data_IF_070302675728
#
_entry.id   IF_070302675728
#
_cell.length_a   1.000
_cell.length_b   1.000
_cell.length_c   1.000
_cell.angle_alpha   90.00
_cell.angle_beta   90.00
_cell.angle_gamma   90.00
#
_symmetry.space_group_name_H-M   'P 1'
#
loop_
_entity.id
_entity.type
_entity.pdbx_description
1 polymer ?
#
# COMPACT_ATOMS: atom_id res chain seq x y z
N UNK A 1 -34.24 15.28 -8.82
CA UNK A 1 -33.85 14.40 -8.91
C UNK A 1 -32.52 13.65 -8.62
N UNK A 2 -32.58 13.21 -7.92
CA UNK A 2 -30.92 12.50 -7.16
C UNK A 2 -30.56 11.43 -8.19
N UNK A 3 -29.52 11.49 -8.66
CA UNK A 3 -28.74 10.50 -9.30
C UNK A 3 -28.10 9.81 -8.98
N UNK A 4 -28.77 8.51 -8.40
CA UNK A 4 -27.84 7.38 -7.84
C UNK A 4 -27.02 6.80 -8.92
N UNK A 5 -25.36 7.28 -8.72
CA UNK A 5 -24.46 6.75 -9.34
C UNK A 5 -24.59 5.45 -8.90
N UNK A 6 -24.29 4.74 -10.06
CA UNK A 6 -24.38 2.78 -9.51
C UNK A 6 -22.51 2.43 -9.24
N UNK A 7 -22.26 2.94 -8.10
CA UNK A 7 -21.14 2.32 -7.54
C UNK A 7 -20.18 0.70 -7.92
N UNK A 8 -21.00 0.01 -9.04
CA UNK A 8 -20.58 -0.81 -9.65
C UNK A 8 -19.53 -0.80 -10.83
N UNK A 9 -18.29 -0.25 -9.80
CA UNK A 9 -17.11 -0.23 -10.28
C UNK A 9 -16.35 -1.55 -10.41
N UNK A 10 -16.56 -2.40 -11.55
CA UNK A 10 -16.35 -3.85 -11.93
C UNK A 10 -14.26 -3.12 -11.97
N UNK A 11 -13.07 -4.12 -11.24
CA UNK A 11 -12.57 -4.02 -11.78
C UNK A 11 -11.84 -5.04 -12.91
N UNK A 12 -10.84 -4.28 -13.76
CA UNK A 12 -10.54 -5.53 -14.64
C UNK A 12 -9.18 -6.05 -14.73
N UNK A 13 -8.89 -5.76 -13.29
CA UNK A 13 -7.57 -6.81 -13.17
C UNK A 13 -7.82 -6.83 -11.45
N UNK A 14 -7.18 -8.21 -11.01
CA UNK A 14 -6.54 -8.57 -10.11
C UNK A 14 -6.01 -7.42 -8.96
N UNK A 15 -4.71 -6.97 -10.21
CA UNK A 15 -4.00 -5.72 -9.20
C UNK A 15 -4.92 -4.82 -8.82
N UNK A 16 -5.83 -4.04 -9.87
CA UNK A 16 -6.37 -3.03 -9.71
C UNK A 16 -7.23 -2.92 -8.67
N UNK A 17 -8.38 -4.72 -8.52
CA UNK A 17 -9.05 -5.06 -7.16
C UNK A 17 -8.00 -4.71 -5.84
N UNK A 18 -6.83 -5.11 -5.85
CA UNK A 18 -6.02 -5.13 -4.80
C UNK A 18 -5.74 -3.78 -4.33
N UNK A 19 -5.12 -3.14 -5.88
CA UNK A 19 -4.87 -1.36 -5.29
C UNK A 19 -5.88 -0.61 -5.06
N UNK A 20 -6.81 -0.91 -4.65
CA UNK A 20 -8.15 -0.34 -4.33
C UNK A 20 -8.37 -0.65 -3.10
N UNK A 21 -8.16 -2.01 -2.61
CA UNK A 21 -8.44 -2.72 -1.27
C UNK A 21 -7.22 -1.91 -0.19
N UNK A 22 -5.96 -1.78 -1.10
CA UNK A 22 -4.67 -0.93 -0.03
C UNK A 22 -4.92 0.31 0.22
N UNK A 23 -6.12 1.37 -0.98
CA UNK A 23 -6.19 2.53 -0.74
C UNK A 23 -7.58 2.57 0.31
N UNK A 24 -8.25 2.10 0.83
CA UNK A 24 -9.57 1.67 1.42
C UNK A 24 -8.79 1.58 2.79
N UNK A 25 -7.94 0.26 3.17
CA UNK A 25 -7.33 0.44 3.94
C UNK A 25 -6.13 1.21 4.57
N UNK A 26 -5.67 2.11 3.56
CA UNK A 26 -4.65 2.83 4.46
C UNK A 26 -5.60 4.06 4.57
N UNK A 27 -6.77 4.39 4.16
CA UNK A 27 -7.81 5.29 4.79
C UNK A 27 -8.29 5.22 6.27
N UNK A 28 -8.84 3.86 5.96
CA UNK A 28 -9.45 3.37 7.33
C UNK A 28 -8.21 3.68 8.48
N UNK A 29 -6.95 2.67 8.50
CA UNK A 29 -5.67 3.08 9.48
C UNK A 29 -5.12 4.70 9.88
N UNK A 30 -5.45 5.01 8.49
CA UNK A 30 -4.83 6.67 8.82
C UNK A 30 -2.92 6.44 8.16
N UNK A 31 -3.20 5.50 7.51
CA UNK A 31 -1.90 5.47 6.77
C UNK A 31 -1.10 5.80 5.66
N UNK A 32 0.08 6.18 5.42
CA UNK A 32 0.60 6.71 4.08
C UNK A 32 1.09 5.43 2.96
N UNK A 33 1.89 4.65 3.54
CA UNK A 33 2.72 3.07 3.08
C UNK A 33 2.32 1.48 3.51
N UNK A 34 2.04 1.09 2.83
CA UNK A 34 2.13 -0.45 2.97
C UNK A 34 3.47 -1.45 2.21
N UNK A 35 3.82 -2.28 3.01
CA UNK A 35 5.21 -3.18 2.36
C UNK A 35 5.38 -4.44 2.61
N UNK A 36 5.81 -5.58 1.78
CA UNK A 36 5.88 -6.13 2.05
C UNK A 36 7.71 -6.54 1.95
N UNK A 37 8.31 -6.78 3.46
CA UNK A 37 9.70 -6.86 3.64
C UNK A 37 9.91 -7.97 4.71
N UNK A 38 11.30 -8.51 4.00
CA UNK A 38 11.65 -9.36 4.82
C UNK A 38 13.25 -8.65 5.84
N UNK A 39 12.35 -9.08 7.23
CA UNK A 39 14.02 -8.82 8.12
C UNK A 39 14.64 -9.95 8.67
N UNK A 40 16.07 -9.83 8.60
CA UNK A 40 16.64 -10.93 9.63
C UNK A 40 17.46 -10.30 10.62
N UNK A 41 16.57 -9.67 11.31
CA UNK A 41 17.09 -8.63 13.08
C UNK A 41 18.17 -7.76 12.67
N UNK A 42 18.51 -7.27 11.36
CA UNK A 42 19.44 -6.51 11.18
C UNK A 42 19.38 -5.55 10.20
N UNK A 43 18.50 -5.95 9.31
CA UNK A 43 18.18 -4.95 8.00
C UNK A 43 16.98 -5.83 7.53
N UNK A 44 15.94 -4.42 7.20
CA UNK A 44 14.84 -5.11 6.13
C UNK A 44 14.71 -4.70 4.94
N UNK A 45 14.37 -5.87 3.99
CA UNK A 45 14.60 -5.51 2.71
C UNK A 45 13.05 -5.17 2.26
N UNK A 46 12.57 -4.01 1.84
CA UNK A 46 11.62 -3.90 1.07
C UNK A 46 11.32 -4.87 -0.64
N UNK A 47 10.53 -5.77 -0.84
CA UNK A 47 10.18 -6.08 -1.79
C UNK A 47 8.69 -5.78 -2.88
N UNK A 48 7.90 -5.27 -1.99
CA UNK A 48 7.00 -4.07 -2.95
C UNK A 48 6.68 -3.33 -1.69
N UNK A 49 5.93 -2.22 -2.37
CA UNK A 49 5.37 -0.69 -1.82
C UNK A 49 3.95 -0.31 -2.46
N UNK A 50 3.20 0.06 -1.54
CA UNK A 50 2.08 1.06 -2.16
C UNK A 50 1.93 2.16 -1.52
N UNK A 51 1.99 3.40 -1.63
CA UNK A 51 1.86 4.68 -1.23
C UNK A 51 0.63 5.06 -1.66
N UNK A 52 -0.08 6.18 -0.75
CA UNK A 52 -1.50 7.00 -0.89
C UNK A 52 -0.77 8.52 -1.46
N UNK A 53 -0.11 8.83 -0.70
CA UNK A 53 0.34 10.43 -0.93
C UNK A 53 1.73 10.34 -1.55
N UNK A 54 2.68 10.21 -0.50
CA UNK A 54 3.86 10.63 -0.45
C UNK A 54 4.79 9.02 -0.41
N UNK A 55 5.24 9.28 -1.84
CA UNK A 55 6.63 8.49 -1.74
C UNK A 55 8.04 8.16 -0.73
N UNK A 56 7.81 7.20 0.31
CA UNK A 56 8.62 7.20 1.06
C UNK A 56 10.18 6.24 0.98
N UNK A 57 9.93 5.52 0.61
CA UNK A 57 11.29 4.43 -0.03
C UNK A 57 10.44 3.51 -1.22
N UNK A 58 11.36 3.52 -1.86
CA UNK A 58 11.24 2.32 -3.53
C UNK A 58 11.06 0.70 -3.00
N UNK A 59 10.71 -0.02 -3.86
CA UNK A 59 10.78 -1.34 -3.66
C UNK A 59 12.24 -1.81 -3.48
N UNK A 60 13.09 -2.52 -3.27
CA UNK A 60 14.11 -2.76 -3.26
C UNK A 60 15.13 -1.92 -1.98
N UNK A 61 14.50 -1.45 -1.47
CA UNK A 61 14.95 -0.48 -0.08
C UNK A 61 15.79 -1.40 0.55
N UNK A 62 17.22 -1.20 1.43
CA UNK A 62 17.19 -1.52 2.43
C UNK A 62 17.21 -0.58 3.72
N UNK A 63 16.59 -0.77 4.79
CA UNK A 63 16.51 -0.56 6.09
C UNK A 63 16.80 -0.82 6.82
N UNK A 64 17.86 -0.18 8.29
CA UNK A 64 18.37 -0.83 9.55
C UNK A 64 16.43 -1.85 10.19
N UNK A 65 17.02 -2.33 10.76
CA UNK A 65 16.09 -2.79 11.65
C UNK A 65 14.99 -2.28 12.32
N UNK A 66 16.06 -1.33 12.98
CA UNK A 66 15.34 -0.25 14.06
C UNK A 66 14.86 1.13 13.32
N UNK A 67 14.90 1.27 11.98
CA UNK A 67 14.80 2.61 11.09
C UNK A 67 13.21 1.94 10.57
N UNK A 68 12.97 0.90 10.57
CA UNK A 68 12.04 0.00 10.15
C UNK A 68 10.29 0.35 11.02
N UNK A 69 10.33 0.28 12.06
CA UNK A 69 9.89 0.27 13.55
C UNK A 69 9.19 1.76 14.03
#
# INVERSE_FOLDING_TARGET
>A
MRVIENENQFYTSLKEAADHILEVLSKQMNVNTFCVASNNQVMSMIHSVFHRKEVLFESGTQLNFLDAY
#
